data_IF_410091824701
#
_entry.id   IF_410091824701
#
_cell.length_a   1.000
_cell.length_b   1.000
_cell.length_c   1.000
_cell.angle_alpha   90.00
_cell.angle_beta   90.00
_cell.angle_gamma   90.00
#
_symmetry.space_group_name_H-M   'P 1'
#
loop_
_entity.id
_entity.type
_entity.pdbx_description
1 polymer ?
#
# COMPACT_ATOMS: atom_id res chain seq x y z
N UNK A 1 -27.34 12.94 3.37
CA UNK A 1 -26.38 12.18 2.78
C UNK A 1 -25.06 11.83 3.93
N UNK A 2 -25.44 10.30 3.81
CA UNK A 2 -25.27 10.12 5.35
C UNK A 2 -23.70 9.87 5.39
N UNK A 3 -22.98 10.23 5.73
CA UNK A 3 -21.22 9.88 6.35
C UNK A 3 -21.27 8.57 7.11
N UNK A 4 -21.48 7.68 5.80
CA UNK A 4 -20.99 6.18 6.05
C UNK A 4 -19.40 6.28 6.82
N UNK A 5 -19.31 6.34 7.98
CA UNK A 5 -18.47 6.38 9.11
C UNK A 5 -17.40 4.58 9.08
N UNK A 6 -16.89 4.34 7.17
CA UNK A 6 -16.26 2.71 7.78
C UNK A 6 -15.21 2.91 8.35
N UNK A 7 -14.92 2.29 9.19
CA UNK A 7 -13.34 2.28 10.01
C UNK A 7 -13.06 1.56 8.84
N UNK A 8 -12.05 2.03 8.34
CA UNK A 8 -10.93 1.23 7.20
C UNK A 8 -9.75 1.21 8.67
N UNK A 9 -10.00 -0.25 9.34
CA UNK A 9 -9.11 -1.11 9.79
C UNK A 9 -8.12 -1.68 8.32
N UNK A 10 -7.08 -0.94 8.04
CA UNK A 10 -6.01 -1.50 7.17
C UNK A 10 -5.27 -2.55 8.08
N UNK A 11 -5.18 -3.92 8.46
CA UNK A 11 -4.43 -4.85 8.66
C UNK A 11 -3.52 -4.71 8.04
N UNK A 12 -1.91 -4.90 8.71
CA UNK A 12 -0.64 -5.25 8.19
C UNK A 12 -0.27 -6.58 8.48
N UNK A 13 -0.24 -7.90 8.22
CA UNK A 13 0.25 -8.85 8.25
C UNK A 13 1.72 -8.99 8.15
N UNK A 14 2.31 -8.60 7.69
CA UNK A 14 3.85 -8.50 7.19
C UNK A 14 4.31 -7.82 8.63
N UNK A 15 3.79 -7.29 9.44
CA UNK A 15 4.47 -6.82 10.52
C UNK A 15 4.55 -8.17 11.70
N UNK A 16 4.17 -9.16 11.30
CA UNK A 16 4.88 -10.70 11.96
C UNK A 16 6.27 -10.74 11.62
N UNK A 17 6.77 -10.32 12.51
CA UNK A 17 8.51 -10.53 12.00
C UNK A 17 9.48 -9.67 12.06
N UNK A 18 10.64 -9.82 12.54
CA UNK A 18 11.53 -8.74 13.06
C UNK A 18 12.24 -7.86 11.99
N UNK A 19 11.60 -7.16 10.85
CA UNK A 19 11.45 -6.46 9.75
C UNK A 19 11.05 -7.21 7.87
N UNK A 20 11.28 -6.33 7.28
CA UNK A 20 10.41 -6.56 5.89
C UNK A 20 10.84 -7.26 5.39
N UNK A 21 12.55 -8.17 5.81
CA UNK A 21 12.75 -9.48 4.67
C UNK A 21 12.51 -10.96 5.95
N UNK A 22 11.91 -10.63 7.09
CA UNK A 22 11.57 -11.90 7.96
C UNK A 22 10.18 -12.10 7.30
N UNK A 23 10.09 -13.29 7.16
CA UNK A 23 8.64 -14.08 6.86
C UNK A 23 7.98 -13.44 5.51
N UNK A 24 8.31 -13.36 4.72
CA UNK A 24 7.63 -13.00 3.74
C UNK A 24 6.76 -14.11 3.55
N UNK A 25 5.24 -14.08 2.70
CA UNK A 25 4.57 -14.31 1.88
C UNK A 25 5.52 -15.07 0.76
N UNK A 26 6.03 -14.30 0.23
CA UNK A 26 7.14 -14.83 -0.93
C UNK A 26 8.19 -15.65 -0.41
N UNK A 27 8.37 -15.61 0.93
CA UNK A 27 9.51 -16.82 0.86
C UNK A 27 10.04 -17.79 0.46
N UNK A 28 11.12 -17.91 -0.10
CA UNK A 28 12.11 -19.46 -0.96
C UNK A 28 11.56 -20.65 -0.17
N UNK A 29 11.16 -20.58 1.17
CA UNK A 29 10.63 -21.46 1.80
C UNK A 29 9.05 -22.12 2.23
N UNK A 30 8.70 -23.43 1.66
CA UNK A 30 7.60 -23.70 1.16
C UNK A 30 7.14 -23.47 2.77
N UNK A 31 7.61 -24.18 3.67
CA UNK A 31 6.53 -23.90 5.15
C UNK A 31 6.38 -22.65 5.71
N UNK A 32 7.34 -21.99 5.14
CA UNK A 32 6.86 -20.38 5.87
C UNK A 32 5.80 -20.05 4.66
N UNK A 33 5.71 -20.14 3.76
CA UNK A 33 4.97 -19.88 2.24
C UNK A 33 3.21 -20.02 3.34
N UNK A 34 3.56 -21.47 3.52
CA UNK A 34 2.01 -22.18 3.95
C UNK A 34 1.59 -21.36 5.29
N UNK A 35 2.58 -21.34 6.29
CA UNK A 35 2.25 -20.54 7.62
C UNK A 35 1.72 -19.07 7.24
N UNK A 36 2.11 -18.77 6.47
CA UNK A 36 1.85 -16.92 6.49
C UNK A 36 0.45 -17.17 5.39
N UNK A 37 0.16 -18.20 4.87
CA UNK A 37 -1.26 -18.12 3.96
C UNK A 37 -2.34 -18.62 5.14
N UNK A 38 -1.92 -19.44 5.94
CA UNK A 38 -2.75 -19.50 6.83
C UNK A 38 -3.24 -18.58 8.42
N UNK A 39 -2.07 -17.86 8.29
CA UNK A 39 -2.59 -16.54 9.21
C UNK A 39 -3.13 -15.37 8.49
N UNK A 40 -2.80 -15.01 6.51
CA UNK A 40 -3.97 -14.39 5.71
C UNK A 40 -4.89 -14.69 6.18
N UNK A 41 -5.18 -16.15 6.32
CA UNK A 41 -6.56 -16.48 6.12
C UNK A 41 -7.56 -16.48 7.46
N UNK A 42 -6.55 -16.35 8.72
CA UNK A 42 -6.85 -16.09 10.19
C UNK A 42 -7.20 -14.33 10.40
N UNK A 43 -6.35 -13.38 9.28
CA UNK A 43 -6.73 -12.12 9.65
C UNK A 43 -8.18 -11.97 8.57
N UNK A 44 -8.20 -12.40 7.42
CA UNK A 44 -9.68 -12.11 6.44
C UNK A 44 -10.46 -12.90 7.41
N UNK A 45 -10.40 -14.02 8.34
CA UNK A 45 -11.68 -14.44 9.13
C UNK A 45 -11.76 -12.77 9.82
N UNK A 46 -10.74 -12.38 10.44
CA UNK A 46 -11.02 -11.36 11.51
C UNK A 46 -11.05 -10.10 10.72
N UNK A 47 -11.09 -9.56 9.76
CA UNK A 47 -11.46 -8.67 8.66
C UNK A 47 -12.91 -8.72 8.57
N UNK A 48 -13.72 -10.09 8.24
CA UNK A 48 -14.96 -10.21 8.12
C UNK A 48 -15.67 -9.86 9.24
N UNK A 49 -15.12 -10.73 10.70
CA UNK A 49 -15.96 -10.34 11.55
C UNK A 49 -16.19 -8.92 12.09
N UNK A 50 -15.39 -7.92 11.83
CA UNK A 50 -15.23 -6.41 11.99
C UNK A 50 -15.54 -5.25 11.00
N UNK A 51 -16.53 -6.31 9.71
CA UNK A 51 -16.66 -5.11 8.74
C UNK A 51 -15.41 -4.40 8.08
N UNK A 52 -14.70 -5.10 7.79
CA UNK A 52 -12.94 -4.15 7.37
C UNK A 52 -13.26 -4.79 6.29
N UNK A 53 -13.11 -3.70 4.72
CA UNK A 53 -13.60 -4.08 4.13
C UNK A 53 -11.86 -4.79 2.90
N UNK A 54 -10.81 -3.97 3.91
CA UNK A 54 -9.90 -4.82 2.75
C UNK A 54 -8.84 -5.33 3.99
N UNK A 55 -7.28 -5.93 3.72
CA UNK A 55 -6.53 -6.31 4.12
C UNK A 55 -5.71 -5.81 2.89
N UNK A 56 -4.08 -5.58 3.86
CA UNK A 56 -2.79 -4.70 3.24
C UNK A 56 -1.31 -5.80 3.20
N UNK A 57 -1.05 -5.78 2.62
CA UNK A 57 0.47 -6.71 2.34
C UNK A 57 1.00 -5.96 1.91
N UNK A 58 2.85 -6.06 2.04
CA UNK A 58 3.82 -5.97 1.79
C UNK A 58 3.98 -6.91 -0.06
N UNK A 59 4.15 -6.48 -0.93
CA UNK A 59 4.52 -7.27 -2.12
C UNK A 59 5.81 -7.42 -2.03
N UNK A 60 6.64 -7.93 -1.33
CA UNK A 60 7.92 -8.52 -0.63
C UNK A 60 9.09 -7.46 -1.43
N UNK A 61 10.58 -8.19 -1.36
CA UNK A 61 11.95 -8.08 -2.08
C UNK A 61 12.17 -9.50 -2.53
N UNK A 62 12.91 -8.82 -3.65
CA UNK A 62 13.77 -9.42 -4.56
C UNK A 62 15.03 -10.20 -3.62
N UNK A 63 14.71 -11.55 -3.81
CA UNK A 63 15.88 -12.30 -2.76
C UNK A 63 16.82 -12.74 -3.59
N UNK A 64 18.32 -13.02 -2.84
CA UNK A 64 19.18 -13.05 -3.10
C UNK A 64 19.60 -14.55 -4.17
N UNK A 65 20.06 -14.12 -5.69
CA UNK A 65 20.59 -14.62 -6.60
C UNK A 65 19.04 -15.01 -7.78
N UNK A 66 17.70 -14.12 -7.23
CA UNK A 66 16.36 -14.25 -7.86
C UNK A 66 16.85 -13.08 -8.94
N UNK A 67 16.28 -13.26 -10.08
CA UNK A 67 15.80 -11.96 -10.99
C UNK A 67 14.65 -11.65 -10.52
N UNK A 68 14.60 -10.30 -11.33
CA UNK A 68 12.97 -9.03 -10.57
C UNK A 68 12.25 -9.89 -11.32
N UNK A 69 12.36 -10.81 -12.78
CA UNK A 69 11.52 -11.01 -13.24
C UNK A 69 10.48 -12.49 -12.59
N UNK A 70 11.66 -13.17 -12.06
CA UNK A 70 10.85 -14.47 -11.18
C UNK A 70 10.52 -13.89 -9.61
N UNK A 71 10.85 -12.47 -9.06
CA UNK A 71 10.17 -11.92 -8.34
C UNK A 71 8.77 -11.31 -8.63
N UNK A 72 9.00 -10.71 -9.71
CA UNK A 72 7.19 -10.66 -10.03
C UNK A 72 6.54 -11.38 -10.33
N UNK A 73 6.56 -12.78 -11.03
CA UNK A 73 6.18 -13.96 -11.21
C UNK A 73 5.83 -14.69 -9.71
N UNK A 74 6.58 -14.60 -8.66
CA UNK A 74 6.52 -14.96 -7.72
C UNK A 74 5.00 -13.91 -6.70
N UNK A 75 5.33 -13.06 -6.99
CA UNK A 75 4.47 -11.98 -6.39
C UNK A 75 3.14 -11.85 -7.04
N UNK A 76 3.06 -12.30 -8.43
CA UNK A 76 1.43 -12.39 -8.79
C UNK A 76 1.02 -13.78 -8.27
N UNK A 77 1.38 -14.76 -8.27
CA UNK A 77 1.40 -16.42 -8.23
C UNK A 77 0.90 -16.10 -6.35
N UNK A 78 1.61 -15.45 -5.70
CA UNK A 78 1.23 -15.39 -3.98
C UNK A 78 -0.42 -14.29 -4.15
N UNK A 79 -0.36 -13.44 -5.21
CA UNK A 79 -1.45 -12.80 -4.95
C UNK A 79 -2.50 -13.49 -5.12
N UNK A 80 -2.43 -14.07 -6.43
CA UNK A 80 -3.87 -15.25 -6.98
C UNK A 80 -4.13 -16.08 -5.68
N UNK A 81 -3.35 -16.60 -4.98
CA UNK A 81 -3.80 -17.72 -3.84
C UNK A 81 -4.38 -16.75 -2.85
N UNK A 82 -3.77 -15.52 -2.53
CA UNK A 82 -4.65 -14.56 -1.56
C UNK A 82 -5.53 -14.23 -2.06
N UNK A 83 -5.81 -13.80 -3.18
CA UNK A 83 -7.06 -12.92 -3.75
C UNK A 83 -8.28 -14.56 -3.42
N UNK A 84 -7.92 -15.53 -3.75
CA UNK A 84 -8.28 -16.85 -3.05
C UNK A 84 -8.85 -17.50 -1.99
N UNK A 85 -8.21 -17.03 -1.11
CA UNK A 85 -8.59 -17.60 0.39
C UNK A 85 -9.80 -16.00 0.72
N UNK A 86 -9.24 -14.91 0.28
CA UNK A 86 -10.05 -13.41 0.73
C UNK A 86 -11.31 -13.12 -0.24
N UNK A 87 -11.80 -13.87 -1.24
CA UNK A 87 -12.67 -13.74 -2.21
C UNK A 87 -14.41 -14.07 -1.24
N UNK A 88 -14.62 -15.63 -0.90
CA UNK A 88 -15.72 -15.89 0.04
C UNK A 88 -15.89 -15.08 1.11
N UNK A 89 -15.24 -14.26 1.39
CA UNK A 89 -15.55 -13.51 2.75
C UNK A 89 -15.39 -12.27 1.86
N UNK A 90 -15.50 -11.62 0.79
CA UNK A 90 -15.61 -10.19 0.41
C UNK A 90 -14.90 -9.35 0.37
N UNK A 91 -13.29 -9.74 1.36
CA UNK A 91 -12.54 -8.71 1.97
C UNK A 91 -11.34 -8.80 0.50
N UNK A 92 -11.17 -7.63 0.18
CA UNK A 92 -10.35 -6.96 -1.01
C UNK A 92 -8.53 -7.31 -0.54
N UNK A 93 -8.09 -7.65 -1.01
CA UNK A 93 -6.09 -7.76 -1.22
C UNK A 93 -5.80 -6.76 -1.82
N UNK A 94 -5.15 -6.16 -0.67
CA UNK A 94 -4.31 -4.63 -1.15
C UNK A 94 -2.98 -4.73 -0.83
N UNK A 95 -2.00 -4.40 -1.93
CA UNK A 95 -0.80 -4.62 -1.72
C UNK A 95 -0.28 -2.74 -1.88
N UNK A 96 0.71 -2.93 -1.05
CA UNK A 96 1.67 -1.59 -0.98
C UNK A 96 2.76 -1.73 -1.79
N UNK A 97 2.72 -1.09 -3.05
CA UNK A 97 4.69 -0.76 -3.53
C UNK A 97 5.03 0.24 -2.66
N UNK A 98 6.25 0.05 -2.12
CA UNK A 98 7.00 1.10 -1.21
C UNK A 98 8.71 0.67 -2.04
N UNK A 99 9.48 1.76 -1.44
CA UNK A 99 10.30 2.23 -1.83
C UNK A 99 11.53 0.76 -0.94
N UNK A 100 12.50 0.15 -1.51
CA UNK A 100 13.31 -0.37 -1.27
C UNK A 100 12.71 -2.00 -0.90
N UNK A 101 11.54 -1.75 -1.81
CA UNK A 101 10.70 -3.05 -2.45
C UNK A 101 10.97 -3.80 -3.57
N UNK A 102 10.05 -4.49 -3.69
CA UNK A 102 9.68 -5.33 -5.34
C UNK A 102 9.28 -4.65 -6.20
N UNK A 103 8.26 -3.83 -6.00
CA UNK A 103 7.48 -2.84 -6.77
C UNK A 103 7.49 -1.39 -6.89
N UNK A 104 8.97 -1.12 -7.33
CA UNK A 104 9.54 0.50 -6.29
C UNK A 104 9.22 1.25 -8.48
N UNK A 105 8.45 1.20 -9.18
CA UNK A 105 8.08 1.47 -10.37
C UNK A 105 6.78 1.41 -10.89
N UNK A 106 5.87 2.13 -10.98
CA UNK A 106 4.43 2.04 -11.76
C UNK A 106 4.30 0.91 -12.74
N UNK A 107 5.23 1.05 -13.30
CA UNK A 107 4.93 -0.03 -14.93
C UNK A 107 5.15 -1.72 -14.04
N UNK A 108 5.98 -1.45 -12.71
CA UNK A 108 6.14 -3.11 -12.32
C UNK A 108 5.22 -3.43 -12.12
N UNK A 109 4.36 -2.76 -10.91
CA UNK A 109 2.96 -2.43 -10.23
C UNK A 109 2.01 -2.67 -11.02
N UNK A 110 1.88 -2.07 -11.81
CA UNK A 110 1.02 -2.53 -13.34
C UNK A 110 1.01 -4.43 -13.78
N UNK A 111 1.89 -4.46 -14.13
CA UNK A 111 2.37 -5.94 -14.60
C UNK A 111 1.64 -6.92 -13.46
N UNK A 112 2.20 -6.71 -11.84
CA UNK A 112 1.60 -7.58 -11.02
C UNK A 112 0.43 -7.50 -11.04
N UNK A 113 -0.42 -6.14 -11.20
CA UNK A 113 -2.17 -5.96 -11.11
C UNK A 113 -2.74 -6.86 -12.50
N UNK A 114 -1.85 -6.87 -13.64
CA UNK A 114 -2.51 -7.44 -15.18
C UNK A 114 -2.37 -8.91 -14.80
N UNK A 115 -1.60 -9.25 -14.14
CA UNK A 115 -1.02 -10.48 -13.73
C UNK A 115 -2.32 -11.41 -12.72
N UNK A 116 -2.42 -10.49 -12.08
CA UNK A 116 -3.64 -11.04 -10.77
C UNK A 116 -4.60 -9.80 -10.84
N UNK A 117 -5.84 -10.32 -11.61
CA UNK A 117 -6.58 -9.90 -11.64
C UNK A 117 -7.93 -9.77 -10.19
N UNK A 118 -8.06 -8.70 -10.20
CA UNK A 118 -8.67 -8.84 -8.44
C UNK A 118 -7.99 -8.30 -7.51
N UNK A 119 -6.84 -8.05 -7.80
CA UNK A 119 -5.42 -7.48 -6.46
C UNK A 119 -5.77 -5.99 -6.77
N UNK A 120 -5.81 -5.36 -5.44
CA UNK A 120 -6.01 -3.87 -5.00
C UNK A 120 -4.58 -3.18 -4.38
N UNK A 121 -4.94 -1.77 -4.64
CA UNK A 121 -3.65 -1.27 -4.33
C UNK A 121 -3.88 -0.19 -2.80
N UNK A 122 -2.81 -0.39 -2.16
CA UNK A 122 -2.84 0.36 -0.95
C UNK A 122 -1.82 1.49 -1.97
N UNK A 123 -2.42 2.57 -2.42
CA UNK A 123 -1.56 3.39 -3.28
C UNK A 123 -1.04 4.45 -1.90
N UNK A 124 0.37 4.43 -2.16
CA UNK A 124 0.71 5.56 -1.13
C UNK A 124 1.67 6.59 -2.24
N UNK A 125 1.53 7.19 -2.47
CA UNK A 125 2.33 8.63 -3.61
C UNK A 125 3.80 8.75 -3.71
N UNK A 126 4.42 8.94 -2.03
CA UNK A 126 5.43 9.10 -1.50
C UNK A 126 6.36 8.51 -1.97
N UNK A 127 5.81 6.83 -2.13
CA UNK A 127 6.66 5.88 -2.74
C UNK A 127 7.15 6.08 -3.89
N UNK A 128 7.23 6.40 -4.61
CA UNK A 128 7.32 6.88 -6.29
C UNK A 128 7.86 8.09 -6.18
N UNK A 129 7.34 9.05 -5.52
CA UNK A 129 7.80 10.32 -5.34
C UNK A 129 9.21 10.81 -5.14
N UNK A 130 9.43 9.70 -3.87
CA UNK A 130 10.89 10.08 -3.12
C UNK A 130 11.41 9.04 -4.27
N UNK A 131 11.51 8.01 -5.09
CA UNK A 131 12.60 7.90 -5.81
C UNK A 131 12.47 8.01 -7.39
N UNK A 132 11.67 9.13 -7.14
CA UNK A 132 12.39 10.61 -8.64
C UNK A 132 10.94 10.32 -9.45
N UNK A 133 9.74 9.51 -9.59
CA UNK A 133 8.53 9.89 -9.93
C UNK A 133 7.87 10.73 -10.40
N UNK A 134 7.01 11.11 -11.15
CA UNK A 134 6.12 12.45 -11.26
C UNK A 134 4.71 11.94 -10.52
N UNK A 135 3.80 12.34 -9.70
CA UNK A 135 2.35 12.22 -10.22
C UNK A 135 1.50 11.72 -10.93
N UNK A 136 2.18 12.59 -12.64
CA UNK A 136 1.60 11.67 -13.47
C UNK A 136 1.58 10.31 -13.72
N UNK A 137 3.12 9.74 -13.36
CA UNK A 137 3.56 8.44 -13.68
C UNK A 137 2.93 7.80 -12.69
N UNK A 138 2.41 8.07 -11.70
CA UNK A 138 1.50 7.57 -10.95
C UNK A 138 0.31 7.26 -10.61
N UNK A 139 -0.68 8.52 -11.09
CA UNK A 139 -1.93 8.19 -11.44
C UNK A 139 -2.68 7.24 -12.27
N UNK A 140 -2.50 6.33 -12.76
CA UNK A 140 -2.87 5.59 -13.48
C UNK A 140 -3.31 4.27 -12.69
N UNK A 141 -2.18 4.45 -11.28
CA UNK A 141 -2.97 3.40 -10.24
C UNK A 141 -3.50 3.98 -9.18
N UNK A 142 -4.74 5.12 -9.60
CA UNK A 142 -5.22 5.26 -8.83
C UNK A 142 -6.90 4.37 -9.08
N UNK A 143 -6.81 3.87 -10.56
CA UNK A 143 -7.56 2.83 -10.87
C UNK A 143 -7.90 1.29 -10.06
N UNK A 144 -6.66 1.09 -9.39
CA UNK A 144 -6.65 -0.12 -9.08
C UNK A 144 -6.95 0.26 -7.14
N UNK A 145 -6.69 1.28 -6.60
CA UNK A 145 -6.74 1.35 -5.44
C UNK A 145 -8.04 1.04 -4.58
N UNK A 146 -7.75 0.55 -3.32
CA UNK A 146 -8.53 0.01 -2.71
C UNK A 146 -8.77 1.31 -0.92
N UNK A 147 -7.40 1.26 -0.72
CA UNK A 147 -6.76 2.34 0.21
C UNK A 147 -5.79 3.30 -0.54
N UNK A 148 -5.94 4.17 -0.08
CA UNK A 148 -5.02 5.41 -0.37
C UNK A 148 -4.28 5.87 1.61
N UNK A 149 -2.60 5.62 1.26
CA UNK A 149 -1.98 6.44 2.33
C UNK A 149 -1.53 7.81 1.57
N UNK A 150 -1.52 8.55 2.69
CA UNK A 150 -1.26 10.34 2.36
C UNK A 150 -0.35 10.95 3.37
N UNK A 151 0.82 11.03 2.69
CA UNK A 151 1.74 11.75 3.46
C UNK A 151 2.69 12.69 2.58
N UNK A 152 2.99 13.61 2.87
CA UNK A 152 3.93 14.55 2.14
C UNK A 152 5.40 14.23 1.69
N UNK A 153 6.06 14.08 0.67
CA UNK A 153 7.01 13.38 -0.06
C UNK A 153 7.65 14.31 -0.97
N UNK A 154 9.25 14.39 -1.44
CA UNK A 154 9.18 15.24 -2.56
C UNK A 154 10.60 13.45 -2.80
N UNK A 155 11.57 13.79 -4.34
CA UNK A 155 12.57 13.85 -4.40
C UNK A 155 13.82 13.03 -3.52
N UNK A 156 13.84 12.13 -3.38
CA UNK A 156 14.99 11.83 -2.25
C UNK A 156 14.24 11.46 -0.63
N UNK A 157 12.88 11.69 -0.62
CA UNK A 157 12.82 11.71 1.14
C UNK A 157 11.08 11.30 0.87
N UNK A 158 11.04 10.28 1.56
CA UNK A 158 9.63 9.35 1.78
C UNK A 158 8.68 10.16 2.50
N UNK A 159 9.20 10.95 3.57
CA UNK A 159 8.11 11.92 3.98
C UNK A 159 8.39 13.35 4.38
N UNK A 160 8.38 14.50 4.72
CA UNK A 160 8.53 15.79 4.76
C UNK A 160 7.39 16.30 5.61
N UNK A 161 7.64 17.40 6.00
CA UNK A 161 6.88 18.40 6.36
C UNK A 161 5.79 19.09 5.24
N UNK A 162 4.60 19.74 5.29
CA UNK A 162 3.64 19.66 4.27
C UNK A 162 3.77 20.38 3.44
N UNK A 163 4.56 22.00 3.81
CA UNK A 163 5.44 22.88 3.14
C UNK A 163 6.70 22.31 2.53
N UNK A 164 7.10 21.69 2.69
CA UNK A 164 8.58 20.94 2.05
C UNK A 164 8.48 19.67 1.22
N UNK A 165 7.57 19.42 1.06
CA UNK A 165 7.25 18.27 -0.36
C UNK A 165 6.74 19.05 -1.75
N UNK A 166 6.53 18.31 -2.60
CA UNK A 166 6.19 18.34 -4.18
C UNK A 166 5.52 17.67 -4.51
N UNK A 167 4.01 17.42 -3.44
CA UNK A 167 2.94 16.21 -3.67
C UNK A 167 1.77 17.32 -3.59
N UNK A 168 0.95 17.86 -4.71
CA UNK A 168 0.17 18.46 -5.00
C UNK A 168 -1.31 17.59 -5.04
N UNK A 169 -1.42 17.87 -3.78
CA UNK A 169 -2.61 17.16 -3.07
C UNK A 169 -4.10 17.03 -3.67
N UNK A 170 -4.54 18.57 -4.33
CA UNK A 170 -5.92 18.68 -4.80
C UNK A 170 -5.96 17.95 -6.17
N UNK A 171 -4.21 18.07 -7.02
CA UNK A 171 -4.49 17.30 -8.30
C UNK A 171 -4.83 15.08 -7.88
N UNK A 172 -4.10 15.53 -6.71
CA UNK A 172 -4.14 13.56 -6.43
C UNK A 172 -5.29 13.17 -6.16
N UNK A 173 -5.88 14.13 -5.33
CA UNK A 173 -7.58 13.82 -5.12
C UNK A 173 -8.58 13.87 -6.36
N UNK A 174 -8.22 14.41 -7.36
CA UNK A 174 -8.90 14.93 -8.67
C UNK A 174 -8.40 13.91 -9.66
N UNK A 175 -7.24 12.83 -9.48
CA UNK A 175 -7.02 11.92 -10.16
C UNK A 175 -7.93 10.67 -9.86
N UNK A 176 -7.99 10.38 -8.10
CA UNK A 176 -8.97 9.14 -7.16
C UNK A 176 -10.39 9.92 -7.86
N UNK A 177 -10.83 10.92 -7.58
CA UNK A 177 -11.74 11.16 -8.29
C UNK A 177 -12.12 10.73 -9.12
N UNK A 178 -11.82 11.22 -10.39
CA UNK A 178 -11.57 10.59 -11.72
C UNK A 178 -11.89 9.24 -12.31
N UNK A 179 -10.99 8.10 -10.97
CA UNK A 179 -11.47 7.01 -11.09
C UNK A 179 -12.66 6.25 -10.06
N UNK A 180 -12.95 7.38 -10.01
CA UNK A 180 -14.68 7.04 -9.11
C UNK A 180 -13.85 6.45 -8.10
N UNK A 181 -12.84 6.74 -7.36
CA UNK A 181 -12.25 6.05 -5.74
C UNK A 181 -13.05 6.79 -4.57
N UNK A 182 -13.67 5.49 -4.11
CA UNK A 182 -14.91 6.10 -2.51
C UNK A 182 -14.47 5.63 -1.60
N UNK A 183 -13.04 4.51 -1.69
CA UNK A 183 -12.52 4.52 -0.29
C UNK A 183 -11.83 4.95 0.29
N UNK A 184 -10.87 4.41 1.47
CA UNK A 184 -9.98 5.47 2.75
C UNK A 184 -8.81 6.06 2.46
N UNK A 185 -9.22 7.37 3.01
CA UNK A 185 -7.72 7.98 3.02
C UNK A 185 -7.46 8.30 4.42
N UNK A 186 -6.31 7.46 4.50
CA UNK A 186 -5.49 7.74 5.84
C UNK A 186 -4.03 8.06 5.67
N UNK A 187 -4.11 9.06 6.77
CA UNK A 187 -2.81 10.07 7.12
C UNK A 187 -1.59 8.98 7.54
N UNK A 188 -0.77 9.22 7.02
CA UNK A 188 0.13 8.07 7.19
C UNK A 188 2.19 8.50 7.46
N UNK A 189 1.86 9.83 8.41
CA UNK A 189 3.22 10.13 8.92
C UNK A 189 3.33 8.66 9.68
N UNK A 190 4.60 8.63 9.71
CA UNK A 190 5.05 7.77 10.55
C UNK A 190 6.57 8.37 11.54
N UNK A 191 6.89 7.64 12.54
CA UNK A 191 8.32 8.24 13.11
C UNK A 191 9.29 6.79 12.71
N UNK A 192 9.98 6.60 12.27
CA UNK A 192 10.79 5.38 11.87
C UNK A 192 12.13 5.66 11.50
N UNK A 193 13.27 5.00 11.52
CA UNK A 193 14.55 5.03 11.07
C UNK A 193 14.30 4.85 9.42
N UNK A 194 13.21 4.01 9.26
CA UNK A 194 13.09 3.55 7.58
C UNK A 194 13.32 5.01 6.96
N UNK A 195 13.96 5.19 5.73
CA UNK A 195 14.15 6.20 5.07
C UNK A 195 14.36 7.38 5.66
N UNK A 196 14.64 7.90 6.82
CA UNK A 196 14.67 9.25 7.63
C UNK A 196 13.55 9.92 7.89
N UNK A 197 11.96 8.80 8.34
CA UNK A 197 10.33 9.16 8.43
C UNK A 197 10.67 9.68 10.04
N UNK A 198 11.37 9.60 10.72
CA UNK A 198 11.91 10.44 12.56
C UNK A 198 11.65 11.72 12.26
N UNK A 199 11.80 12.56 11.87
CA UNK A 199 12.31 13.88 11.56
C UNK A 199 11.54 14.98 11.33
N UNK A 200 10.24 14.38 11.81
CA UNK A 200 9.16 15.53 11.62
C UNK A 200 8.17 15.16 12.96
N UNK A 201 7.44 16.43 13.38
CA UNK A 201 6.63 16.12 14.18
C UNK A 201 4.94 15.65 13.95
N UNK A 202 4.98 14.10 13.98
CA UNK A 202 3.71 13.13 12.94
C UNK A 202 2.37 13.84 13.52
N UNK A 203 2.26 14.72 14.59
CA UNK A 203 1.21 14.93 14.73
C UNK A 203 0.64 16.24 14.48
N UNK A 204 2.02 17.04 14.40
CA UNK A 204 1.26 18.56 13.62
C UNK A 204 1.48 18.18 11.97
N UNK A 205 1.94 17.44 11.52
CA UNK A 205 2.14 17.10 10.20
C UNK A 205 0.49 16.24 9.67
N UNK A 206 0.13 15.62 10.67
CA UNK A 206 -1.00 14.53 10.37
C UNK A 206 -2.63 15.55 10.67
N UNK A 207 -2.55 16.97 11.51
CA UNK A 207 -3.29 17.51 11.60
C UNK A 207 -3.12 18.80 10.51
N UNK A 208 -1.99 19.18 9.73
CA UNK A 208 -2.06 19.74 8.86
C UNK A 208 -2.80 19.34 7.61
N UNK A 209 -1.83 18.18 7.07
CA UNK A 209 -2.33 17.33 5.86
C UNK A 209 -3.51 16.78 6.09
N UNK A 210 -4.55 16.03 7.04
CA UNK A 210 -6.18 16.21 7.02
C UNK A 210 -7.00 17.63 6.69
N UNK A 211 -6.42 18.77 7.53
CA UNK A 211 -7.12 19.67 7.16
C UNK A 211 -7.20 20.29 5.69
N UNK A 212 -5.83 19.81 5.19
CA UNK A 212 -5.46 20.23 3.46
C UNK A 212 -6.19 19.59 2.88
N UNK A 213 -6.51 18.10 2.84
CA UNK A 213 -7.45 17.36 2.39
C UNK A 213 -9.03 17.25 2.34
N UNK A 214 -9.19 17.69 4.17
CA UNK A 214 -10.92 18.24 4.04
C UNK A 214 -11.19 19.26 3.30
N UNK A 215 -9.98 20.09 2.70
CA UNK A 215 -10.61 21.40 2.37
C UNK A 215 -11.07 21.52 0.67
N UNK A 216 -10.58 20.28 0.45
CA UNK A 216 -10.75 19.90 -1.06
C UNK A 216 -11.69 18.81 -1.43
N UNK A 217 -12.01 18.37 -0.15
CA UNK A 217 -13.47 16.73 -0.16
C UNK A 217 -14.76 17.80 -0.55
#
# INVERSE_FOLDING_TARGET
MGIRNTQCVTIRPNAFGAGFTAQPLKSPEPEVRRRNLEDVRRVVEFCAAIACPSVMLLPGVIHAGASKADAIQRCIEASQKLLAISQPAGIAIAIEPHAMGLLESPSDTLAVLEGAPGLKLALDYAHFITLGYTQPDVDPLCAFAAHVHLRQAKPGFLQTRLEHGTLNFPALLDSLRQTNYNGCRAVEYAHQDYMQTDNVDVISETVKLRNRVRAHL
#
